data_IF_543218931274
#
_entry.id   IF_543218931274
#
_cell.length_a   1.000
_cell.length_b   1.000
_cell.length_c   1.000
_cell.angle_alpha   90.00
_cell.angle_beta   90.00
_cell.angle_gamma   90.00
#
_symmetry.space_group_name_H-M   'P 1'
#
loop_
_entity.id
_entity.type
_entity.pdbx_description
1 polymer ?
#
# COMPACT_ATOMS: atom_id res chain seq x y z
N UNK A 1 20.88 21.27 7.29
CA UNK A 1 20.53 20.28 6.73
C UNK A 1 18.89 19.89 6.40
N UNK A 2 18.41 20.54 5.09
CA UNK A 2 17.36 20.38 5.00
C UNK A 2 16.85 18.69 4.43
N UNK A 3 16.01 18.53 5.07
CA UNK A 3 15.35 16.96 4.81
C UNK A 3 14.94 16.45 3.31
N UNK A 4 15.10 15.73 2.43
CA UNK A 4 14.59 15.44 1.21
C UNK A 4 13.23 15.59 1.45
N UNK A 5 11.87 16.01 0.37
CA UNK A 5 10.96 15.80 0.70
C UNK A 5 10.00 14.27 0.88
N UNK A 6 10.61 13.10 0.29
CA UNK A 6 10.84 12.04 0.50
C UNK A 6 10.55 11.42 1.64
N UNK A 7 11.67 11.90 2.18
CA UNK A 7 12.28 11.62 3.69
C UNK A 7 10.96 11.94 4.51
N UNK A 8 10.75 13.31 4.36
CA UNK A 8 9.74 13.71 5.35
C UNK A 8 7.98 13.18 5.22
N UNK A 9 7.95 12.91 3.89
CA UNK A 9 6.57 12.48 3.84
C UNK A 9 6.88 10.62 4.75
N UNK A 10 7.68 9.76 4.25
CA UNK A 10 7.97 8.79 5.26
C UNK A 10 8.39 8.67 6.24
N UNK A 11 8.26 9.43 7.17
CA UNK A 11 8.34 9.38 8.37
C UNK A 11 6.35 9.86 8.93
N UNK A 12 6.19 10.83 8.32
CA UNK A 12 4.64 11.28 8.55
C UNK A 12 3.83 10.07 8.28
N UNK A 13 4.27 8.77 7.10
CA UNK A 13 3.89 8.27 6.99
C UNK A 13 3.87 7.15 8.35
N UNK A 14 5.22 6.67 8.34
CA UNK A 14 5.39 6.00 9.99
C UNK A 14 4.34 6.14 10.90
N UNK A 15 4.47 7.65 11.81
CA UNK A 15 3.61 7.54 12.40
C UNK A 15 2.48 7.67 12.66
N UNK A 16 1.79 7.88 10.75
CA UNK A 16 0.23 7.75 10.93
C UNK A 16 0.18 5.88 11.16
N UNK A 17 1.02 5.45 10.87
CA UNK A 17 1.17 3.42 10.47
C UNK A 17 0.85 3.27 12.07
N UNK A 18 2.06 3.79 13.12
CA UNK A 18 2.36 3.54 14.46
C UNK A 18 0.63 4.08 15.32
N UNK A 19 -0.02 5.07 14.84
CA UNK A 19 -1.33 5.57 15.51
C UNK A 19 -2.50 4.70 14.72
N UNK A 20 -2.87 4.50 13.73
CA UNK A 20 -3.83 3.73 13.12
C UNK A 20 -3.31 2.39 14.10
N UNK A 21 -2.12 1.44 14.04
CA UNK A 21 -1.96 0.45 14.38
C UNK A 21 -1.96 0.36 15.82
N UNK A 22 -1.74 1.05 16.65
CA UNK A 22 -2.33 1.50 18.13
C UNK A 22 -3.60 1.54 18.07
N UNK A 23 -4.90 2.35 17.38
CA UNK A 23 -5.98 2.47 17.80
C UNK A 23 -6.77 1.10 17.19
N UNK A 24 -6.32 0.11 15.92
CA UNK A 24 -6.80 -0.90 15.85
C UNK A 24 -6.25 -1.59 16.80
N UNK A 25 -5.30 -1.94 17.40
CA UNK A 25 -5.28 -2.84 18.67
C UNK A 25 -6.11 -2.65 20.33
N UNK A 26 -6.54 -1.23 20.35
CA UNK A 26 -7.04 -0.78 21.53
C UNK A 26 -8.95 -0.99 21.47
N UNK A 27 -9.49 -0.38 20.01
CA UNK A 27 -10.26 -0.56 19.23
C UNK A 27 -11.29 -1.88 18.60
N UNK A 28 -11.94 -2.49 18.95
CA UNK A 28 -12.97 -3.30 18.17
C UNK A 28 -13.54 -2.49 16.91
N UNK A 29 -12.66 -2.62 15.85
CA UNK A 29 -13.68 -1.96 14.75
C UNK A 29 -13.91 -2.89 13.92
N UNK A 30 -13.68 -3.79 13.57
CA UNK A 30 -13.97 -4.79 12.47
C UNK A 30 -13.98 -4.28 11.55
N UNK A 31 -15.11 -4.55 10.45
CA UNK A 31 -14.57 -3.67 9.23
C UNK A 31 -14.96 -2.90 8.55
N UNK A 32 -14.87 -1.83 9.41
CA UNK A 32 -14.76 -0.15 9.70
C UNK A 32 -12.70 -0.18 9.45
N UNK A 33 -11.95 -0.76 9.87
CA UNK A 33 -10.68 -0.69 9.79
C UNK A 33 -10.55 -0.47 8.05
N UNK A 34 -10.97 -1.26 7.33
CA UNK A 34 -10.90 -1.17 5.96
C UNK A 34 -11.54 0.52 5.16
N UNK A 35 -12.33 0.99 5.56
CA UNK A 35 -12.45 2.27 5.24
C UNK A 35 -11.23 3.96 5.82
N UNK A 36 -11.04 3.21 6.95
CA UNK A 36 -9.85 3.98 7.82
C UNK A 36 -8.84 3.76 7.26
N UNK A 37 -8.50 2.64 6.46
CA UNK A 37 -7.09 2.68 5.52
C UNK A 37 -7.51 3.41 4.07
N UNK A 38 -9.19 3.46 3.58
CA UNK A 38 -9.09 3.58 2.62
C UNK A 38 -9.31 4.98 2.71
N UNK A 39 -9.08 6.09 4.02
CA UNK A 39 -9.25 7.15 3.97
C UNK A 39 -8.39 7.83 4.16
N UNK A 40 -6.97 6.68 4.52
CA UNK A 40 -6.07 7.49 5.19
C UNK A 40 -5.02 7.22 3.68
N UNK A 41 -5.30 6.33 3.12
CA UNK A 41 -5.13 6.01 1.12
C UNK A 41 -5.26 7.13 0.37
N UNK A 42 -6.58 8.06 0.72
CA UNK A 42 -7.13 9.29 -0.24
C UNK A 42 -6.33 10.38 0.54
N UNK A 43 -6.00 10.46 1.82
CA UNK A 43 -5.47 11.98 2.76
C UNK A 43 -3.79 11.48 2.23
N UNK A 44 -3.03 10.55 1.99
CA UNK A 44 -2.25 10.62 1.57
C UNK A 44 -1.74 10.71 -0.65
N UNK A 45 -2.83 10.32 -1.24
CA UNK A 45 -2.67 10.79 -2.99
C UNK A 45 -3.17 12.30 -2.97
N UNK A 46 -3.90 12.90 -1.90
CA UNK A 46 -4.01 14.18 -1.38
C UNK A 46 -3.04 15.08 -1.07
N UNK A 47 -2.30 14.54 -0.72
CA UNK A 47 -1.06 15.36 0.69
C UNK A 47 0.01 15.12 -0.74
N UNK A 48 0.17 13.67 -1.31
CA UNK A 48 1.63 14.26 -2.25
C UNK A 48 0.98 14.50 -4.00
N UNK A 49 -0.36 14.84 -4.15
CA UNK A 49 -0.58 16.08 -4.88
C UNK A 49 -0.79 17.66 -4.79
N UNK A 50 -0.79 18.20 -3.39
CA UNK A 50 -0.59 19.13 -3.12
C UNK A 50 1.10 19.52 -2.97
N UNK A 51 1.90 18.92 -2.05
CA UNK A 51 3.32 18.96 -1.71
C UNK A 51 4.29 18.99 -3.27
N UNK A 52 3.97 18.17 -3.81
CA UNK A 52 4.45 18.28 -5.35
C UNK A 52 3.50 19.63 -6.58
N UNK A 53 2.68 20.11 -6.17
CA UNK A 53 1.88 21.28 -6.75
C UNK A 53 1.33 20.52 -8.32
N UNK A 54 0.70 19.28 -8.03
CA UNK A 54 0.05 18.33 -8.74
C UNK A 54 -0.75 18.30 -9.27
N UNK A 55 -1.75 19.33 -10.21
CA UNK A 55 -3.22 18.78 -10.92
C UNK A 55 -3.34 17.24 -11.03
N UNK A 56 -4.74 16.83 -10.10
CA UNK A 56 -5.40 16.33 -10.51
C UNK A 56 -5.90 15.77 -12.18
N UNK A 57 -5.93 16.44 -12.80
CA UNK A 57 -6.07 16.21 -14.23
C UNK A 57 -4.61 16.46 -15.03
N UNK A 58 -3.72 15.91 -14.38
CA UNK A 58 -2.50 16.40 -15.35
C UNK A 58 -1.88 14.89 -16.08
N UNK A 59 -1.08 14.63 -16.37
CA UNK A 59 -0.56 13.57 -17.00
C UNK A 59 0.11 12.72 -16.25
N UNK A 60 0.77 13.36 -15.01
CA UNK A 60 1.08 12.84 -14.11
C UNK A 60 0.66 12.27 -12.73
N UNK A 61 -0.34 12.95 -12.70
CA UNK A 61 -1.55 12.59 -11.73
C UNK A 61 -2.28 10.93 -12.73
N UNK A 62 -2.15 10.94 -14.01
CA UNK A 62 -2.91 9.76 -14.70
C UNK A 62 -1.81 8.69 -14.67
N UNK A 63 -0.71 8.94 -15.03
CA UNK A 63 0.80 7.91 -15.09
C UNK A 63 0.54 7.25 -13.52
N UNK A 64 0.44 7.71 -12.78
CA UNK A 64 0.46 7.66 -10.70
C UNK A 64 -0.82 6.97 -10.75
N UNK A 65 -2.14 7.03 -11.25
CA UNK A 65 -3.30 6.41 -11.06
C UNK A 65 -2.89 5.14 -12.06
N UNK A 66 -2.34 4.87 -13.16
CA UNK A 66 -1.90 3.62 -13.43
C UNK A 66 -0.75 3.11 -12.74
N UNK A 67 0.38 3.33 -12.10
CA UNK A 67 1.08 2.93 -11.25
C UNK A 67 -0.28 2.05 -9.88
N UNK A 68 -0.92 3.09 -9.56
CA UNK A 68 -2.26 2.48 -8.55
C UNK A 68 -2.96 1.23 -9.17
N UNK A 69 -3.74 1.49 -10.75
CA UNK A 69 -4.63 0.39 -11.17
C UNK A 69 -3.57 -1.07 -11.17
N UNK A 70 -2.32 -0.82 -11.86
CA UNK A 70 -1.24 -2.23 -11.97
C UNK A 70 -0.85 -2.76 -10.26
N UNK A 71 -1.23 -2.31 -9.39
CA UNK A 71 -0.82 -2.89 -7.85
C UNK A 71 -2.23 -3.51 -7.35
N UNK A 72 -3.59 -2.40 -7.40
CA UNK A 72 -4.55 -3.01 -7.46
C UNK A 72 -4.79 -4.22 -8.29
N UNK A 73 -4.66 -4.20 -9.46
CA UNK A 73 -4.89 -5.67 -10.25
C UNK A 73 -4.02 -6.83 -9.31
N UNK A 74 -2.82 -6.75 -9.28
CA UNK A 74 -1.49 -7.38 -8.84
C UNK A 74 -2.00 -8.29 -7.59
N UNK A 75 -2.62 -7.05 -6.35
CA UNK A 75 -2.86 -7.57 -5.36
C UNK A 75 -4.49 -8.17 -5.22
N UNK A 76 -5.05 -7.96 -6.27
CA UNK A 76 -6.39 -8.35 -6.67
C UNK A 76 -5.74 -10.26 -6.87
N UNK A 77 -4.78 -10.56 -7.95
CA UNK A 77 -4.83 -11.60 -8.20
C UNK A 77 -3.68 -12.48 -7.28
N UNK A 78 -3.25 -11.83 -6.55
CA UNK A 78 -2.16 -12.73 -5.28
C UNK A 78 -3.32 -12.96 -4.23
N UNK A 79 -4.57 -12.19 -3.85
CA UNK A 79 -5.27 -12.51 -2.99
C UNK A 79 -5.86 -13.66 -3.41
N UNK A 80 -6.91 -13.67 -4.57
CA UNK A 80 -7.47 -14.40 -5.27
C UNK A 80 -6.74 -15.83 -5.05
N UNK A 81 -4.76 -16.13 -5.18
CA UNK A 81 -3.97 -17.06 -5.44
C UNK A 81 -4.38 -17.80 -3.76
N UNK A 82 -3.25 -16.66 -3.29
CA UNK A 82 -4.02 -17.36 -1.78
C UNK A 82 -4.97 -17.77 -1.52
N UNK A 83 -6.04 -17.31 -1.49
CA UNK A 83 -7.23 -17.94 -0.98
C UNK A 83 -7.57 -19.50 -1.68
N UNK A 84 -7.62 -19.82 -3.49
CA UNK A 84 -7.50 -20.78 -4.41
C UNK A 84 -6.53 -22.11 -3.64
N UNK A 85 -5.13 -21.21 -3.38
CA UNK A 85 -4.20 -22.72 -2.93
C UNK A 85 -4.25 -22.52 -1.04
N UNK A 86 -5.42 -21.87 -0.74
CA UNK A 86 -5.37 -21.79 0.49
C UNK A 86 -4.40 -21.65 1.36
N UNK A 87 -3.82 -20.40 1.27
CA UNK A 87 -2.29 -20.15 2.56
C UNK A 87 -3.30 -19.12 2.92
N UNK A 88 -3.75 -17.87 2.71
CA UNK A 88 -4.87 -17.25 3.03
C UNK A 88 -5.88 -16.39 2.92
N UNK A 89 -7.00 -15.72 3.42
CA UNK A 89 -7.70 -15.03 2.72
C UNK A 89 -8.04 -13.86 3.75
N UNK A 90 -9.05 -12.48 3.25
CA UNK A 90 -9.40 -11.82 3.99
C UNK A 90 -10.90 -12.25 4.37
N UNK A 91 -11.46 -11.64 5.40
CA UNK A 91 -12.88 -11.84 5.62
C UNK A 91 -13.31 -10.06 6.17
N UNK A 92 -15.03 -10.67 6.39
CA UNK A 92 -15.68 -9.59 6.74
C UNK A 92 -15.39 -7.99 6.04
N UNK A 93 -15.46 -8.08 4.51
CA UNK A 93 -15.51 -7.16 3.79
C UNK A 93 -16.89 -6.35 3.61
N UNK A 94 -17.31 -5.32 3.63
CA UNK A 94 -18.71 -5.00 3.29
C UNK A 94 -19.18 -5.32 2.12
N UNK A 95 -18.53 -4.88 1.22
CA UNK A 95 -18.70 -5.43 0.00
C UNK A 95 -17.47 -5.77 -0.67
N UNK A 96 -17.48 -7.34 -1.66
CA UNK A 96 -16.37 -7.73 -2.31
C UNK A 96 -16.05 -8.33 -3.59
N UNK A 97 -15.45 -8.45 -4.17
CA UNK A 97 -15.04 -8.54 -5.46
C UNK A 97 -14.35 -10.01 -6.08
N UNK A 98 -15.12 -11.20 -6.12
CA UNK A 98 -14.50 -12.49 -5.16
C UNK A 98 -14.44 -12.69 -3.89
N UNK A 99 -12.93 -12.76 -3.75
CA UNK A 99 -12.47 -12.75 -2.13
C UNK A 99 -11.80 -11.29 -1.74
N UNK A 100 -11.98 -10.51 -2.02
CA UNK A 100 -10.92 -9.36 -2.09
C UNK A 100 -11.99 -8.37 -1.40
N UNK A 101 -12.27 -7.76 -0.52
CA UNK A 101 -13.37 -6.44 0.27
C UNK A 101 -12.54 -5.15 -1.05
N UNK A 102 -13.63 -4.68 -1.48
CA UNK A 102 -13.45 -3.15 -2.44
C UNK A 102 -12.82 -2.49 -1.71
N UNK A 103 -12.57 -2.03 -0.50
CA UNK A 103 -12.29 -1.37 0.15
C UNK A 103 -10.66 -1.57 -0.10
N UNK A 104 -9.62 -3.29 0.08
CA UNK A 104 -8.59 -3.72 0.17
C UNK A 104 -8.34 -3.00 -1.30
N UNK A 105 -9.26 -3.32 -2.42
CA UNK A 105 -8.78 -3.00 -3.67
C UNK A 105 -8.69 -1.19 -3.85
N UNK A 106 -8.92 -0.33 -3.13
CA UNK A 106 -9.27 1.27 -3.32
C UNK A 106 -8.30 1.44 -2.66
N UNK A 107 -7.98 0.42 -1.31
CA UNK A 107 -6.37 0.92 -1.00
C UNK A 107 -5.11 0.71 -1.59
N UNK A 108 -4.97 -0.41 -2.18
CA UNK A 108 -3.92 -0.91 -3.31
C UNK A 108 -3.97 0.70 -4.43
N UNK A 109 -5.15 0.58 -5.14
CA UNK A 109 -5.28 1.86 -6.00
C UNK A 109 -4.89 3.34 -5.73
N UNK A 110 -5.37 3.52 -4.65
CA UNK A 110 -4.96 5.06 -4.18
C UNK A 110 -4.07 5.72 -3.54
N UNK A 111 -3.38 4.17 -2.91
CA UNK A 111 -2.18 4.35 -2.19
C UNK A 111 -1.37 4.17 -2.82
N UNK A 112 -1.51 2.84 -4.14
CA UNK A 112 -0.05 3.19 -5.06
C UNK A 112 -0.01 4.15 -5.96
N UNK A 113 -1.23 5.04 -5.78
CA UNK A 113 -1.35 5.88 -6.77
C UNK A 113 0.22 7.07 -6.02
N UNK A 114 -0.52 7.63 -4.52
CA UNK A 114 -0.01 8.20 -3.96
C UNK A 114 1.38 8.16 -3.89
N UNK A 115 1.72 6.58 -3.35
CA UNK A 115 3.45 6.37 -3.50
C UNK A 115 3.82 6.27 -4.67
N UNK A 116 3.78 6.12 -5.80
CA UNK A 116 4.32 6.63 -6.93
C UNK A 116 4.27 8.00 -7.26
N UNK A 117 3.41 8.88 -6.25
CA UNK A 117 4.03 10.61 -6.87
C UNK A 117 4.93 11.00 -5.59
N UNK A 118 5.14 10.08 -4.61
CA UNK A 118 5.43 10.31 -3.21
C UNK A 118 7.48 10.23 -3.63
N UNK A 119 7.68 9.35 -4.63
CA UNK A 119 9.11 8.26 -5.05
C UNK A 119 9.81 9.64 -5.18
N UNK A 120 10.99 9.56 -5.11
CA UNK A 120 12.10 10.48 -6.07
C UNK A 120 12.29 10.41 -7.53
N UNK A 121 12.07 11.41 -8.24
CA UNK A 121 12.17 11.72 -9.56
C UNK A 121 13.11 10.58 -10.37
N UNK A 122 14.26 10.68 -9.84
CA UNK A 122 15.09 9.52 -10.11
C UNK A 122 15.23 7.99 -10.07
N UNK A 123 15.83 7.29 -10.04
CA UNK A 123 16.24 5.98 -9.79
C UNK A 123 17.21 6.14 -8.25
N UNK A 124 17.01 5.86 -7.42
CA UNK A 124 17.62 6.04 -6.09
C UNK A 124 17.64 4.53 -5.33
N UNK A 125 19.00 4.19 -6.02
CA UNK A 125 18.50 2.30 -5.28
C UNK A 125 18.94 2.60 -3.65
N UNK A 126 19.59 3.14 -3.05
CA UNK A 126 19.66 3.21 -1.61
C UNK A 126 18.06 3.50 -0.96
N UNK A 127 17.60 4.48 -1.83
CA UNK A 127 16.46 4.89 -1.70
C UNK A 127 15.22 3.59 -1.41
N UNK A 128 15.22 3.58 -2.36
CA UNK A 128 14.42 2.03 -3.36
C UNK A 128 14.30 0.90 -1.95
N UNK A 129 15.36 0.48 -1.73
CA UNK A 129 15.68 -0.81 -0.81
C UNK A 129 15.16 0.01 1.17
N UNK A 130 15.77 1.12 0.88
CA UNK A 130 15.08 1.06 2.56
C UNK A 130 13.14 1.24 2.23
N UNK A 131 12.61 2.22 1.37
CA UNK A 131 11.37 2.25 0.93
C UNK A 131 10.46 0.73 1.17
N UNK A 132 11.15 0.25 0.51
CA UNK A 132 10.64 -1.04 0.12
C UNK A 132 10.40 -1.93 1.32
N UNK A 133 11.67 -2.45 2.31
CA UNK A 133 11.86 -2.53 3.98
C UNK A 133 10.58 -1.75 4.51
N UNK A 134 11.20 -0.81 4.71
CA UNK A 134 9.53 0.11 5.51
C UNK A 134 8.51 -0.17 4.92
N UNK A 135 7.83 -0.31 3.76
CA UNK A 135 6.65 -0.63 3.22
C UNK A 135 6.51 -1.71 3.64
N UNK A 136 7.54 -2.58 3.70
CA UNK A 136 7.36 -4.67 3.81
C UNK A 136 7.07 -4.70 5.69
N UNK A 137 7.79 -3.98 5.68
CA UNK A 137 7.41 -3.63 7.64
C UNK A 137 5.90 -3.33 7.82
N UNK A 138 5.67 -2.33 7.36
CA UNK A 138 4.15 -1.68 7.86
C UNK A 138 3.22 -2.60 7.23
N UNK A 139 3.46 -3.33 5.84
CA UNK A 139 2.46 -4.27 5.28
C UNK A 139 1.89 -5.37 5.95
N UNK A 140 3.38 -5.94 6.54
CA UNK A 140 3.26 -7.17 7.48
C UNK A 140 2.86 -7.39 8.69
N UNK A 141 2.87 -5.74 9.21
CA UNK A 141 2.15 -5.66 10.55
C UNK A 141 0.88 -4.77 10.87
N UNK A 142 0.47 -4.22 9.62
CA UNK A 142 -0.61 -3.97 9.29
C UNK A 142 -1.60 -5.69 9.22
N UNK A 143 -0.96 -6.02 8.31
CA UNK A 143 -1.89 -7.82 8.71
C UNK A 143 -1.89 -8.14 9.31
N UNK A 144 -0.56 -8.61 10.41
CA UNK A 144 -0.87 -9.07 11.50
C UNK A 144 -1.92 -8.26 12.48
N UNK A 145 -2.18 -7.58 12.82
CA UNK A 145 -3.00 -6.36 13.31
C UNK A 145 -4.55 -6.87 12.96
N UNK A 146 -4.84 -6.43 11.71
CA UNK A 146 -6.14 -7.55 10.91
C UNK A 146 -6.22 -8.53 11.37
N UNK A 147 -5.21 -9.55 11.02
CA UNK A 147 -5.25 -10.60 12.07
C UNK A 147 -6.24 -10.79 13.43
N UNK A 148 -5.46 -9.72 14.58
CA UNK A 148 -5.88 -9.77 15.22
C UNK A 148 -7.63 -9.49 15.45
N UNK A 149 -7.83 -8.63 14.43
CA UNK A 149 -9.46 -8.23 14.64
C UNK A 149 -9.97 -8.99 13.61
N UNK A 150 -9.79 -10.62 13.22
CA UNK A 150 -10.41 -11.31 12.63
C UNK A 150 -10.78 -10.78 11.06
N UNK A 151 -9.81 -10.09 10.74
CA UNK A 151 -10.29 -9.59 9.22
C UNK A 151 -8.86 -10.20 8.21
N UNK A 152 -8.10 -11.03 8.54
CA UNK A 152 -7.22 -11.45 7.87
C UNK A 152 -6.85 -13.00 8.64
N UNK A 153 -6.78 -14.12 7.98
CA UNK A 153 -6.42 -15.34 8.17
C UNK A 153 -5.38 -15.97 7.16
N UNK A 154 -4.33 -17.04 8.41
CA UNK A 154 -3.42 -17.42 7.52
C UNK A 154 -3.52 -18.86 7.80
N UNK A 155 -3.34 -19.94 6.68
CA UNK A 155 -3.17 -21.42 6.80
C UNK A 155 -2.15 -21.59 6.15
N UNK A 156 -1.91 -22.97 6.14
CA UNK A 156 -0.88 -23.95 5.56
C UNK A 156 0.61 -23.36 5.94
N UNK A 157 0.92 -22.93 6.83
CA UNK A 157 1.76 -22.67 7.13
C UNK A 157 2.60 -20.84 6.88
N UNK A 158 1.38 -20.13 6.09
CA UNK A 158 1.91 -18.97 5.89
C UNK A 158 2.10 -18.08 7.06
N UNK A 159 2.85 -17.10 7.09
CA UNK A 159 2.82 -16.21 8.70
C UNK A 159 3.03 -14.93 8.09
N UNK A 160 3.23 -13.85 9.28
CA UNK A 160 3.57 -12.75 8.71
C UNK A 160 4.82 -12.78 8.35
N UNK A 161 6.21 -13.34 8.62
CA UNK A 161 7.45 -13.16 7.80
C UNK A 161 7.58 -13.49 6.70
N UNK A 162 6.59 -14.38 6.07
CA UNK A 162 6.31 -14.79 4.50
C UNK A 162 5.88 -13.41 4.10
N UNK A 163 4.43 -12.96 4.91
CA UNK A 163 4.26 -11.67 4.27
C UNK A 163 4.85 -10.32 4.23
N UNK A 164 5.96 -10.33 5.02
CA UNK A 164 6.75 -9.47 4.81
C UNK A 164 8.27 -9.49 3.67
N UNK A 165 8.20 -10.77 3.14
CA UNK A 165 8.47 -11.23 2.09
C UNK A 165 7.86 -10.69 0.82
N UNK A 166 7.06 -11.31 0.54
CA UNK A 166 6.24 -11.05 -0.24
C UNK A 166 6.13 -9.57 -0.50
N UNK A 167 5.38 -8.82 0.27
CA UNK A 167 5.33 -7.14 0.20
C UNK A 167 6.86 -6.71 -0.18
N UNK A 168 7.69 -6.98 0.10
CA UNK A 168 9.24 -6.65 -0.10
C UNK A 168 9.81 -6.90 -1.51
N UNK A 169 9.22 -8.24 -2.33
CA UNK A 169 9.44 -8.63 -3.34
C UNK A 169 8.05 -7.71 -4.46
N UNK A 170 6.69 -7.25 -3.83
CA UNK A 170 5.58 -6.77 -4.63
C UNK A 170 6.19 -4.74 -4.94
N UNK A 171 6.92 -4.54 -3.69
CA UNK A 171 7.27 -3.45 -3.57
C UNK A 171 8.35 -2.98 -4.39
N UNK A 172 9.60 -3.71 -4.76
CA UNK A 172 10.56 -3.70 -5.51
C UNK A 172 10.18 -3.85 -6.99
N UNK A 173 8.85 -4.94 -6.99
CA UNK A 173 8.47 -4.67 -8.53
C UNK A 173 8.08 -3.46 -8.66
N UNK A 174 7.16 -3.21 -8.29
CA UNK A 174 6.56 -1.78 -8.33
C UNK A 174 7.52 -0.90 -8.66
N UNK A 175 8.94 -0.29 -7.65
CA UNK A 175 10.09 0.57 -8.33
C UNK A 175 10.34 -0.22 -9.60
N UNK A 176 10.51 -1.14 -9.86
CA UNK A 176 10.91 -1.46 -11.42
C UNK A 176 9.64 -0.99 -12.43
N UNK A 177 8.39 -0.94 -11.97
CA UNK A 177 7.44 -0.40 -12.78
C UNK A 177 7.11 0.84 -12.80
N UNK A 178 7.28 1.74 -11.80
CA UNK A 178 7.80 2.95 -11.57
C UNK A 178 8.21 3.82 -12.50
N UNK A 179 9.76 3.33 -12.65
CA UNK A 179 11.81 4.05 -12.94
C UNK A 179 11.90 3.26 -14.19
N UNK A 180 10.99 1.96 -14.97
CA UNK A 180 11.21 1.24 -16.17
C UNK A 180 10.11 0.97 -17.20
N UNK A 181 9.22 1.11 -17.06
CA UNK A 181 8.03 0.87 -17.40
C UNK A 181 7.40 2.65 -18.55
N UNK A 182 6.88 2.11 -19.51
CA UNK A 182 6.15 3.43 -20.48
C UNK A 182 5.46 4.60 -19.02
N UNK A 183 5.09 3.76 -18.27
CA UNK A 183 4.39 4.96 -17.19
C UNK A 183 6.14 5.78 -15.85
N UNK A 184 6.54 5.83 -16.49
CA UNK A 184 7.73 6.31 -16.16
C UNK A 184 7.29 7.90 -16.00
N UNK A 185 6.88 8.16 -14.69
CA UNK A 185 6.78 9.51 -14.04
C UNK A 185 7.81 10.74 -14.24
N UNK A 186 8.39 10.89 -15.52
CA UNK A 186 9.45 11.92 -15.77
C UNK A 186 8.98 13.11 -16.23
N UNK A 187 9.06 14.46 -15.57
CA UNK A 187 8.96 15.69 -16.18
C UNK A 187 9.36 16.32 -17.12
#
# INVERSE_FOLDING_TARGET
MRLKPEIVTLGILSILFVLMGAAFLNVTLGSWCWWILVAAAIGFFLYELKVNEIGITSELAKKALLVGLFLMLFDFGVENTGWILGYWHTQNGIIAVGTVPLAVMLVCFIGGAGWALYLPKKFDLGFSLYDSLVFAFWGALGEWVLSTQGLMVYTKGWTSALAFGAYFITWAVLHWVRYKSPLKISE
#
